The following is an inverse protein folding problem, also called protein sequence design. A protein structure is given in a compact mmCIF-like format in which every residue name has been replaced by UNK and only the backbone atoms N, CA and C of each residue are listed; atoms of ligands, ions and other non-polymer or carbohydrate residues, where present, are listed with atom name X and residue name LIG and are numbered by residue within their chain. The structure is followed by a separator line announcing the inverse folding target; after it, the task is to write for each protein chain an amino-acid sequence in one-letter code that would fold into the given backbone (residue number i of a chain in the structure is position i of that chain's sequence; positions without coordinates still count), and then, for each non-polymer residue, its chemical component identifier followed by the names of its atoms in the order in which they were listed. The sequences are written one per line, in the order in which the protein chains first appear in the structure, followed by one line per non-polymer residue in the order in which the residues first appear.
data_IF_115513820629
#
_entry.id   IF_115513820629
#
_cell.length_a   1.000
_cell.length_b   1.000
_cell.length_c   1.000
_cell.angle_alpha   90.00
_cell.angle_beta   90.00
_cell.angle_gamma   90.00
#
_symmetry.space_group_name_H-M   'P 1'
#
loop_
_entity.id
_entity.type
_entity.pdbx_description
1 polymer ?
#
# COMPACT_ATOMS: atom_id res chain seq x y z
N UNK A 1 2.23 -17.12 8.03
CA UNK A 1 3.32 -16.31 7.26
C UNK A 1 3.75 -15.11 8.27
N UNK A 2 4.74 -15.02 8.45
CA UNK A 2 5.54 -13.53 8.85
C UNK A 2 6.95 -12.94 7.65
N UNK A 3 6.14 -11.71 7.92
CA UNK A 3 7.19 -11.40 7.31
C UNK A 3 7.89 -9.95 7.88
N UNK A 4 9.04 -9.60 7.85
CA UNK A 4 9.84 -8.43 8.27
C UNK A 4 9.35 -7.00 8.28
N UNK A 5 9.14 -6.36 9.57
CA UNK A 5 9.03 -4.85 9.54
C UNK A 5 10.07 -4.06 8.89
N UNK A 6 10.37 -4.29 8.25
CA UNK A 6 12.32 -3.49 8.26
C UNK A 6 11.75 -2.55 7.03
N UNK A 7 10.74 -2.86 6.12
CA UNK A 7 10.36 -1.71 5.51
C UNK A 7 8.51 -0.95 5.77
N UNK A 8 8.37 -1.10 6.64
CA UNK A 8 7.10 -0.77 7.34
C UNK A 8 7.00 0.41 8.19
N UNK A 9 8.51 1.08 8.69
CA UNK A 9 8.69 1.92 9.92
C UNK A 9 8.34 3.11 8.61
N UNK A 10 7.98 4.32 9.65
CA UNK A 10 7.50 5.65 9.12
C UNK A 10 8.86 6.14 8.23
N UNK A 11 10.13 6.23 8.46
CA UNK A 11 11.11 6.13 7.87
C UNK A 11 11.73 5.02 6.32
N UNK A 12 10.89 4.92 5.17
CA UNK A 12 11.52 4.31 4.21
C UNK A 12 11.99 5.26 3.37
N UNK A 13 13.22 4.51 3.55
CA UNK A 13 14.54 5.02 2.22
C UNK A 13 14.44 3.63 0.98
N UNK A 14 14.33 4.42 0.20
CA UNK A 14 14.38 3.33 -1.02
C UNK A 14 15.90 2.92 -1.39
N UNK A 15 16.37 3.85 -1.02
CA UNK A 15 17.90 3.30 -1.39
C UNK A 15 18.44 2.60 -0.64
N UNK A 16 18.62 1.97 0.94
CA UNK A 16 18.44 0.99 1.14
C UNK A 16 18.49 -0.52 1.80
N UNK A 17 16.93 -0.89 0.45
CA UNK A 17 16.22 -1.70 0.41
C UNK A 17 17.21 -3.09 -0.38
N UNK A 18 17.92 -2.75 -1.03
CA UNK A 18 19.09 -3.93 -1.42
C UNK A 18 20.08 -4.10 -0.58
N UNK A 19 20.11 -3.33 0.42
CA UNK A 19 21.59 -3.70 1.31
C UNK A 19 20.98 -4.34 2.26
N UNK A 20 19.37 -3.96 2.79
CA UNK A 20 18.70 -4.67 3.52
C UNK A 20 18.67 -6.16 3.06
N UNK A 21 18.01 -6.62 1.91
CA UNK A 21 17.61 -7.63 0.93
C UNK A 21 19.06 -8.61 1.35
N UNK A 22 20.06 -7.53 0.97
CA UNK A 22 21.91 -8.66 0.55
C UNK A 22 21.96 -9.04 2.03
N UNK A 23 21.94 -8.10 3.21
CA UNK A 23 22.36 -8.32 4.20
C UNK A 23 21.50 -9.44 5.32
N UNK A 24 20.03 -9.24 4.93
CA UNK A 24 19.32 -10.48 5.56
C UNK A 24 19.69 -12.05 4.82
N UNK A 25 20.00 -12.11 3.54
CA UNK A 25 20.88 -13.55 2.64
C UNK A 25 22.06 -13.83 3.28
N UNK A 26 22.82 -12.85 3.47
CA UNK A 26 24.29 -12.85 3.76
C UNK A 26 24.42 -13.72 5.71
N UNK A 27 23.52 -13.31 6.18
CA UNK A 27 22.87 -13.54 7.82
C UNK A 27 21.88 -15.09 7.89
N UNK A 28 21.20 -15.15 6.94
CA UNK A 28 20.31 -16.43 7.15
C UNK A 28 20.08 -17.25 5.02
N UNK A 29 21.27 -17.85 4.94
CA UNK A 29 21.22 -17.93 3.85
C UNK A 29 20.29 -19.28 3.30
N UNK A 30 20.10 -20.14 4.15
CA UNK A 30 19.08 -21.13 3.58
C UNK A 30 17.55 -20.05 4.02
N UNK A 31 17.10 -19.48 4.27
CA UNK A 31 16.00 -18.55 4.86
C UNK A 31 15.13 -18.15 3.38
N UNK A 32 14.23 -17.71 3.74
CA UNK A 32 12.66 -17.38 2.30
C UNK A 32 12.07 -16.77 3.08
N UNK A 33 12.52 -14.89 2.58
CA UNK A 33 12.18 -14.15 3.45
C UNK A 33 10.57 -13.93 2.89
N UNK A 34 9.65 -12.93 3.23
CA UNK A 34 8.34 -12.26 2.88
C UNK A 34 8.57 -11.05 2.92
N UNK A 35 8.41 -10.07 1.79
CA UNK A 35 8.90 -9.12 1.58
C UNK A 35 7.30 -7.74 1.34
N UNK A 36 7.43 -6.49 1.93
CA UNK A 36 5.84 -6.20 2.14
C UNK A 36 6.42 -4.70 2.40
N UNK A 37 6.04 -3.64 1.05
CA UNK A 37 6.16 -2.14 1.38
C UNK A 37 4.95 -1.22 2.25
N UNK A 38 3.66 -2.15 2.59
CA UNK A 38 2.61 -1.79 2.69
C UNK A 38 1.74 -2.83 3.25
N UNK A 39 0.66 -2.49 4.46
CA UNK A 39 -0.14 -3.58 5.15
C UNK A 39 -0.96 -2.46 5.55
N UNK A 40 -1.52 -3.49 6.35
CA UNK A 40 -3.19 -2.84 7.58
C UNK A 40 -2.63 -1.98 8.53
N UNK A 41 -1.72 -1.63 9.10
CA UNK A 41 -0.70 -1.52 10.15
C UNK A 41 0.38 -0.30 9.95
N UNK A 42 0.41 0.14 8.59
CA UNK A 42 1.61 1.40 8.64
C UNK A 42 0.81 2.14 7.78
N UNK A 43 1.11 3.05 7.43
CA UNK A 43 0.80 3.96 6.46
C UNK A 43 1.24 3.90 5.09
N UNK A 44 -0.23 4.12 4.20
CA UNK A 44 0.53 3.16 2.76
C UNK A 44 1.90 3.96 1.97
N UNK A 45 2.75 3.05 1.44
CA UNK A 45 3.98 3.21 1.20
C UNK A 45 4.25 4.80 -0.27
N UNK A 46 2.60 4.77 -0.77
CA UNK A 46 3.16 6.03 -1.67
C UNK A 46 2.87 7.45 -0.73
N UNK A 47 2.62 7.11 -0.21
CA UNK A 47 2.67 8.71 1.18
C UNK A 47 3.75 8.79 1.93
N UNK A 48 4.10 7.29 2.40
CA UNK A 48 5.16 7.01 3.29
C UNK A 48 6.93 7.42 2.97
N UNK A 49 6.80 7.14 1.29
CA UNK A 49 7.95 7.15 0.64
C UNK A 49 8.12 8.26 -0.35
N UNK A 50 6.82 8.98 -0.82
CA UNK A 50 7.04 10.36 -1.34
C UNK A 50 7.17 9.75 -2.83
N UNK A 51 7.74 8.59 -3.21
CA UNK A 51 8.28 8.13 -4.40
C UNK A 51 6.98 7.91 -5.36
N UNK A 52 7.52 7.62 -7.28
CA UNK A 52 6.62 6.80 -7.68
C UNK A 52 5.92 5.80 -7.53
N UNK A 53 4.97 5.37 -7.33
CA UNK A 53 4.23 4.50 -7.25
C UNK A 53 5.03 3.00 -8.01
N UNK A 54 4.94 3.06 -9.55
CA UNK A 54 5.92 2.50 -10.16
C UNK A 54 6.94 1.58 -9.77
N UNK A 55 7.82 2.95 -9.36
CA UNK A 55 9.33 2.61 -9.55
C UNK A 55 8.95 1.66 -7.64
N UNK A 56 8.37 1.81 -6.84
CA UNK A 56 7.80 1.37 -5.83
C UNK A 56 8.01 -0.41 -6.01
N UNK A 57 6.49 -0.33 -6.68
CA UNK A 57 6.33 -1.70 -6.86
C UNK A 57 7.35 -2.69 -8.10
N UNK A 58 8.30 -1.83 -8.82
CA UNK A 58 9.41 -3.05 -9.54
C UNK A 58 9.84 -2.98 -8.65
N UNK A 59 10.73 -2.18 -7.72
CA UNK A 59 11.55 -2.63 -6.32
C UNK A 59 10.75 -3.64 -5.70
N UNK A 60 9.58 -3.70 -5.32
CA UNK A 60 9.28 -4.82 -4.33
C UNK A 60 8.89 -6.10 -5.11
N UNK A 61 8.97 -5.95 -6.36
CA UNK A 61 8.72 -7.30 -7.03
C UNK A 61 9.98 -7.96 -7.95
N UNK A 62 11.30 -7.19 -7.67
CA UNK A 62 12.33 -7.86 -7.92
C UNK A 62 13.10 -8.50 -6.71
N UNK A 63 12.91 -8.00 -5.71
CA UNK A 63 13.06 -8.54 -4.66
C UNK A 63 13.24 -10.15 -4.36
N UNK A 64 13.95 -11.30 -4.18
CA UNK A 64 14.18 -12.47 -3.77
C UNK A 64 13.20 -13.28 -2.63
N UNK A 65 12.28 -13.79 -2.54
CA UNK A 65 11.59 -14.13 -2.23
C UNK A 65 9.83 -13.68 -2.39
N UNK A 66 9.05 -14.67 -1.38
CA UNK A 66 7.86 -13.80 -1.47
C UNK A 66 7.44 -13.03 -1.07
N UNK A 67 6.40 -12.19 -2.24
CA UNK A 67 6.19 -10.90 -1.96
C UNK A 67 4.32 -10.52 -1.37
N UNK A 68 4.48 -9.78 -0.79
CA UNK A 68 3.00 -9.13 -0.11
C UNK A 68 2.91 -7.82 -0.82
N UNK A 69 1.77 -7.65 -1.33
CA UNK A 69 0.92 -6.31 -2.05
C UNK A 69 -0.03 -6.12 -1.31
N UNK A 70 -0.23 -4.87 -0.72
CA UNK A 70 -1.34 -4.47 -0.16
C UNK A 70 -2.53 -4.25 -0.39
N UNK A 71 -4.12 -4.26 -0.46
CA UNK A 71 -4.94 -3.78 -1.63
C UNK A 71 -4.74 -2.17 -1.82
N UNK A 72 -5.32 -1.70 -2.54
CA UNK A 72 -5.08 -0.58 -3.27
C UNK A 72 -3.32 0.21 -3.25
N UNK A 73 -2.45 -0.75 -2.99
CA UNK A 73 -0.79 -0.42 -3.89
C UNK A 73 -0.93 -0.93 -5.13
N UNK A 74 -1.53 -1.89 -5.55
CA UNK A 74 -1.27 -1.46 -6.83
C UNK A 74 -2.25 -0.93 -8.06
N UNK A 75 -3.37 0.40 -7.21
CA UNK A 75 -3.45 1.14 -8.02
C UNK A 75 -2.85 2.31 -7.37
N UNK A 76 -1.60 2.86 -6.37
CA UNK A 76 -0.84 3.65 -6.29
C UNK A 76 -1.65 4.41 -5.07
N UNK A 77 -2.70 3.81 -4.32
CA UNK A 77 -3.28 4.73 -3.38
C UNK A 77 -2.11 5.11 -2.26
N UNK A 78 -2.77 6.54 -1.98
CA UNK A 78 -2.05 7.36 -1.00
C UNK A 78 -2.72 6.87 0.72
N UNK A 79 -2.85 7.35 1.41
CA UNK A 79 -2.82 7.24 2.48
C UNK A 79 -4.05 8.42 2.92
N UNK A 80 -5.46 8.10 3.48
CA UNK A 80 -6.14 8.82 3.92
C UNK A 80 -6.27 9.63 4.89
N UNK A 81 -6.58 10.77 4.79
CA UNK A 81 -6.14 12.03 6.38
C UNK A 81 -8.07 11.53 7.10
N UNK A 82 -7.59 10.38 7.95
CA UNK A 82 -8.96 10.77 8.76
C UNK A 82 -9.18 11.41 9.83
N UNK A 83 -10.59 12.02 10.02
CA UNK A 83 -10.70 12.72 11.26
C UNK A 83 -11.01 12.25 12.41
N UNK A 84 -11.16 12.76 13.53
CA UNK A 84 -10.99 12.52 14.74
C UNK A 84 -12.06 11.78 14.99
N UNK A 85 -13.39 12.12 14.68
CA UNK A 85 -14.60 12.13 14.63
C UNK A 85 -14.88 10.39 13.69
N UNK A 86 -14.55 10.61 13.02
CA UNK A 86 -14.07 9.16 12.09
C UNK A 86 -13.65 7.82 12.64
N UNK A 87 -12.91 8.35 13.49
CA UNK A 87 -11.45 7.35 13.58
C UNK A 87 -12.35 5.98 14.07
N UNK A 88 -11.68 4.84 14.23
CA UNK A 88 -11.93 3.71 14.39
C UNK A 88 -11.46 3.04 15.08
N UNK A 89 -9.94 3.01 15.05
CA UNK A 89 -9.07 2.17 15.49
C UNK A 89 -8.90 3.04 17.07
N UNK A 90 -8.61 2.23 18.04
CA UNK A 90 -8.42 2.41 19.57
C UNK A 90 -6.93 2.94 19.88
N UNK A 91 -5.85 2.40 18.70
CA UNK A 91 -4.59 3.05 18.70
C UNK A 91 -4.88 4.50 18.54
N UNK A 92 -5.33 4.78 17.08
CA UNK A 92 -5.25 5.78 16.89
C UNK A 92 -6.19 7.13 18.35
N UNK A 93 -7.21 6.81 18.60
CA UNK A 93 -7.99 7.13 19.91
C UNK A 93 -6.85 7.62 20.85
N UNK A 94 -6.29 6.67 21.49
CA UNK A 94 -5.87 6.63 22.61
C UNK A 94 -4.14 7.78 22.84
N UNK A 95 -3.65 7.88 21.59
CA UNK A 95 -2.66 9.00 21.42
C UNK A 95 -3.13 10.18 19.99
N UNK A 96 -3.90 10.54 20.00
CA UNK A 96 -4.49 11.57 19.29
C UNK A 96 -3.88 12.92 20.33
N UNK A 97 -3.39 13.40 19.33
CA UNK A 97 -2.91 14.03 17.84
C UNK A 97 -1.79 13.46 17.74
N UNK A 98 -0.40 12.69 18.25
CA UNK A 98 0.47 12.57 18.15
C UNK A 98 0.65 11.37 16.83
N UNK A 99 -0.22 10.67 17.04
CA UNK A 99 -0.31 9.55 16.65
C UNK A 99 -1.82 9.28 16.04
N UNK A 100 -2.08 9.60 15.00
CA UNK A 100 -3.73 9.28 14.60
C UNK A 100 -4.12 7.44 13.95
N UNK A 101 -3.24 7.03 14.57
CA UNK A 101 -3.93 5.17 14.19
C UNK A 101 -3.66 4.78 12.95
N UNK A 102 -4.35 3.33 12.38
CA UNK A 102 -3.91 2.87 11.35
C UNK A 102 -4.84 2.91 10.37
N UNK A 103 -6.37 3.82 10.63
CA UNK A 103 -7.20 4.03 10.02
C UNK A 103 -6.85 4.43 8.41
N UNK A 104 -6.18 5.24 8.39
CA UNK A 104 -5.80 5.81 7.07
C UNK A 104 -5.68 4.97 5.62
N UNK A 105 -5.16 4.01 6.02
CA UNK A 105 -4.39 2.67 5.28
C UNK A 105 -5.59 2.36 4.94
N UNK A 106 -7.03 1.85 5.95
CA UNK A 106 -8.11 0.71 5.65
C UNK A 106 -9.04 1.46 5.30
N UNK A 107 -8.87 2.76 5.09
CA UNK A 107 -10.37 3.07 4.19
C UNK A 107 -10.78 2.44 2.63
N UNK A 108 -11.81 2.21 2.44
CA UNK A 108 -12.95 1.26 1.52
C UNK A 108 -12.21 1.62 0.11
N UNK A 109 -12.00 0.30 -0.57
CA UNK A 109 -11.32 0.33 -2.02
C UNK A 109 -12.24 1.06 -2.79
N UNK A 110 -11.38 2.05 -3.91
CA UNK A 110 -12.47 2.52 -4.79
C UNK A 110 -12.35 2.04 -6.38
N UNK A 111 -13.99 1.56 -6.03
CA UNK A 111 -14.00 0.18 -7.60
C UNK A 111 -14.39 1.05 -8.47
N UNK A 112 -15.24 2.03 -8.66
CA UNK A 112 -15.75 2.57 -9.75
C UNK A 112 -15.92 4.46 -9.22
N UNK A 113 -15.76 4.69 -10.17
CA UNK A 113 -15.70 6.60 -10.20
C UNK A 113 -16.73 7.50 -10.30
N UNK A 114 -17.36 6.64 -11.19
CA UNK A 114 -19.08 6.91 -11.24
C UNK A 114 -20.31 7.22 -9.88
N UNK A 115 -19.99 6.30 -9.35
CA UNK A 115 -20.78 5.75 -8.38
C UNK A 115 -20.42 6.28 -6.79
N UNK A 116 -21.24 6.37 -6.13
CA UNK A 116 -21.29 7.03 -4.83
C UNK A 116 -20.27 5.81 -3.65
N UNK A 117 -19.32 6.30 -3.20
CA UNK A 117 -18.34 6.07 -2.37
C UNK A 117 -17.60 4.94 -3.32
N UNK A 118 -17.08 5.55 -4.25
CA UNK A 118 -16.78 4.80 -5.50
C UNK A 118 -16.75 3.32 -5.85
N UNK A 119 -18.38 3.13 -5.47
CA UNK A 119 -18.81 1.24 -5.73
C UNK A 119 -18.60 0.80 -4.71
N UNK A 120 -17.75 0.88 -3.48
CA UNK A 120 -16.99 0.46 -2.56
C UNK A 120 -18.68 -0.57 -1.75
N UNK A 121 -19.70 0.47 -1.44
CA UNK A 121 -21.13 0.17 -0.69
C UNK A 121 -22.50 1.11 -1.11
N UNK A 122 -23.56 0.79 -0.93
CA UNK A 122 -24.59 1.77 -1.52
C UNK A 122 -25.20 2.80 -0.23
N UNK A 123 -24.66 1.61 1.18
CA UNK A 123 -24.75 2.43 2.52
C UNK A 123 -23.33 3.39 2.97
N UNK A 124 -23.45 4.00 3.59
CA UNK A 124 -22.60 4.38 4.59
C UNK A 124 -21.23 3.18 5.02
N UNK A 125 -20.15 4.31 4.41
CA UNK A 125 -19.15 3.36 4.65
C UNK A 125 -18.46 3.24 6.52
N UNK A 126 -17.79 2.05 6.63
CA UNK A 126 -17.66 2.50 8.06
C UNK A 126 -16.17 3.15 8.33
N UNK A 127 -15.23 3.49 7.44
CA UNK A 127 -14.38 4.79 7.27
C UNK A 127 -14.85 5.79 6.12
N UNK A 128 -14.32 6.54 6.19
CA UNK A 128 -14.93 7.82 5.43
C UNK A 128 -14.04 7.42 4.03
N UNK A 129 -14.42 7.75 2.87
CA UNK A 129 -13.09 7.68 1.46
C UNK A 129 -12.54 8.91 1.06
N UNK A 130 -11.35 8.82 0.69
CA UNK A 130 -11.07 10.28 0.01
C UNK A 130 -11.02 10.49 -1.05
N UNK A 131 -11.60 11.82 -1.16
CA UNK A 131 -11.74 12.39 -2.57
C UNK A 131 -10.72 12.54 -3.76
N UNK A 132 -9.69 12.01 -2.92
CA UNK A 132 -8.52 12.04 -3.95
C UNK A 132 -8.49 10.93 -4.55
N UNK A 133 -8.74 9.53 -4.49
CA UNK A 133 -9.51 8.09 -5.18
C UNK A 133 -9.91 8.47 -6.37
N UNK A 134 -10.91 9.38 -6.34
CA UNK A 134 -11.45 9.76 -7.51
C UNK A 134 -11.21 9.45 -9.41
N UNK A 135 -9.32 9.56 -9.31
CA UNK A 135 -8.65 9.47 -10.34
C UNK A 135 -7.90 8.31 -10.29
N UNK A 136 -7.61 7.25 -9.16
CA UNK A 136 -7.20 6.29 -8.94
C UNK A 136 -8.12 4.64 -8.78
N UNK A 137 -9.55 5.16 -9.45
CA UNK A 137 -10.39 4.28 -9.00
C UNK A 137 -10.49 2.92 -10.41
N UNK A 138 -10.45 2.11 -9.64
CA UNK A 138 -10.38 0.26 -10.99
C UNK A 138 -11.17 0.69 -12.31
N UNK A 139 -11.93 1.47 -11.58
CA UNK A 139 -12.65 1.17 -13.29
C UNK A 139 -12.01 2.34 -14.53
N UNK A 140 -11.51 3.28 -13.88
CA UNK A 140 -10.08 4.10 -14.62
C UNK A 140 -8.89 3.64 -14.98
N UNK A 141 -8.73 2.63 -14.09
CA UNK A 141 -7.12 2.41 -14.25
C UNK A 141 -7.20 0.90 -15.02
N UNK A 142 -8.16 0.32 -15.03
CA UNK A 142 -8.13 -0.97 -15.76
C UNK A 142 -8.55 -0.39 -17.67
N UNK A 143 -8.70 0.56 -18.21
CA UNK A 143 -9.27 0.66 -19.24
C UNK A 143 -8.01 1.72 -19.60
N UNK A 144 -6.99 2.02 -18.76
CA UNK A 144 -5.52 2.85 -19.23
C UNK A 144 -4.45 2.08 -19.13
N UNK A 145 -3.59 1.78 -20.17
CA UNK A 145 -2.52 0.77 -20.50
C UNK A 145 -1.55 1.88 -19.81
N UNK A 146 -1.22 3.28 -19.57
CA UNK A 146 -0.40 3.51 -18.68
C UNK A 146 -0.71 3.80 -17.17
N UNK A 147 -1.94 3.24 -16.87
CA UNK A 147 -2.06 3.03 -15.28
C UNK A 147 -0.74 2.35 -14.38
N UNK A 148 -1.59 2.43 -13.29
CA UNK A 148 -0.46 1.67 -12.27
C UNK A 148 -0.72 0.27 -12.32
N UNK A 149 -2.44 0.38 -11.99
CA UNK A 149 -2.78 -0.75 -12.46
C UNK A 149 -1.95 -1.92 -13.40
N UNK A 150 -2.07 -1.50 -14.46
CA UNK A 150 -1.29 -2.27 -15.81
C UNK A 150 -0.16 -2.08 -15.52
N UNK A 151 0.66 -1.30 -15.46
CA UNK A 151 2.02 -1.57 -14.56
C UNK A 151 2.12 -2.81 -14.24
N UNK A 152 1.67 -2.84 -12.37
CA UNK A 152 1.58 -4.08 -11.71
C UNK A 152 0.96 -5.50 -12.60
N UNK A 153 0.07 -5.25 -13.23
CA UNK A 153 0.19 -6.89 -14.06
C UNK A 153 0.87 -7.18 -15.01
N UNK A 154 1.34 -6.60 -15.50
CA UNK A 154 2.50 -6.29 -16.57
C UNK A 154 3.91 -6.77 -15.62
N UNK A 155 4.03 -6.33 -14.48
CA UNK A 155 5.73 -6.68 -13.59
C UNK A 155 5.38 -8.28 -13.08
N UNK A 156 4.02 -8.44 -12.35
CA UNK A 156 4.03 -9.98 -11.85
C UNK A 156 3.96 -11.21 -13.24
N UNK A 157 3.16 -10.31 -14.47
CA UNK A 157 3.49 -11.22 -15.48
C UNK A 157 4.44 -11.29 -15.86
N UNK A 158 5.59 -10.78 -15.44
CA UNK A 158 7.25 -10.76 -15.80
C UNK A 158 7.83 -11.20 -14.64
N UNK A 159 7.70 -11.13 -13.33
CA UNK A 159 8.35 -12.13 -12.09
C UNK A 159 8.14 -13.54 -12.60
N UNK A 160 6.90 -13.97 -13.47
CA UNK A 160 6.30 -15.44 -13.44
C UNK A 160 7.16 -16.09 -14.64
N UNK A 161 8.19 -16.05 -15.34
CA UNK A 161 8.76 -15.73 -16.47
C UNK A 161 10.08 -16.72 -16.39
#
# INVERSE_FOLDING_TARGET
MAYCFEFLSEEFDLNTVDVIAEKFFKENPNSWPCWAFSNHDSKRITTRSGKNPKILMEKLLSLKGNICIYQGEELGLPETEVAFEDLQDPFGKAFWPDFKGRDGCRTPMPWNSKKKNYGFSKGEPWLPIDNKYKNLCVDKQEIDPQSMLSFTKKMIKERNK
#
